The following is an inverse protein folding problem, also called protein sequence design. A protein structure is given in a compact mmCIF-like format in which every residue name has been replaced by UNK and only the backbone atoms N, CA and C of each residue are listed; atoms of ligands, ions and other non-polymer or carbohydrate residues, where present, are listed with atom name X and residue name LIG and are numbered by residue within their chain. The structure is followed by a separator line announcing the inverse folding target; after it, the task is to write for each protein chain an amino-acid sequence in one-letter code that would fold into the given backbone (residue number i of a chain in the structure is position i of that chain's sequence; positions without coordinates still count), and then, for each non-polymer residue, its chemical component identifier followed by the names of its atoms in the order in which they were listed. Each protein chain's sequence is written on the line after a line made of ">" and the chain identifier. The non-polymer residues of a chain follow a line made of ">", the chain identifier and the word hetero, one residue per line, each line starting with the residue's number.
data_IF_361226210861
#
_entry.id   IF_361226210861
#
_cell.length_a   1.000
_cell.length_b   1.000
_cell.length_c   1.000
_cell.angle_alpha   90.00
_cell.angle_beta   90.00
_cell.angle_gamma   90.00
#
_symmetry.space_group_name_H-M   'P 1'
#
loop_
_entity.id
_entity.type
_entity.pdbx_description
1 polymer ?
#
# COMPACT_ATOMS: atom_id res chain seq x y z
N UNK A 1 51.38 -0.98 -36.49
CA UNK A 1 51.60 -0.11 -35.48
C UNK A 1 50.15 0.07 -34.98
N UNK A 2 50.16 -0.65 -33.96
CA UNK A 2 50.12 0.12 -32.41
C UNK A 2 48.76 0.51 -32.16
N UNK A 3 47.85 0.17 -30.98
CA UNK A 3 48.03 -0.05 -29.42
C UNK A 3 46.50 -0.36 -29.24
N UNK A 4 46.26 -1.33 -28.44
CA UNK A 4 46.14 -1.45 -27.05
C UNK A 4 44.85 -0.65 -26.40
N UNK A 5 43.34 -1.04 -26.25
CA UNK A 5 43.40 -0.97 -24.51
C UNK A 5 42.05 -1.62 -24.17
N UNK A 6 42.43 -2.67 -22.90
CA UNK A 6 41.31 -3.10 -22.07
C UNK A 6 40.94 -1.94 -21.72
N UNK A 7 39.64 -2.08 -21.19
CA UNK A 7 39.06 -1.88 -19.38
C UNK A 7 38.06 -2.72 -18.75
N UNK A 8 38.47 -3.54 -17.85
CA UNK A 8 37.29 -4.04 -16.89
C UNK A 8 36.49 -3.04 -16.33
N UNK A 9 35.33 -3.13 -15.50
CA UNK A 9 34.56 -2.98 -14.57
C UNK A 9 34.33 -1.51 -13.89
N UNK A 10 33.03 -1.76 -14.03
CA UNK A 10 32.29 -1.35 -12.43
C UNK A 10 31.11 -1.71 -12.32
N UNK A 11 30.41 -2.17 -11.45
CA UNK A 11 29.16 -2.64 -10.94
C UNK A 11 28.70 -0.98 -10.26
N UNK A 12 27.69 -0.55 -10.97
CA UNK A 12 27.53 1.14 -10.52
C UNK A 12 26.15 0.32 -9.71
N UNK A 13 26.70 0.01 -8.38
CA UNK A 13 25.82 0.25 -7.21
C UNK A 13 25.75 1.82 -7.16
N UNK A 14 24.25 2.35 -7.27
CA UNK A 14 24.24 3.15 -6.25
C UNK A 14 23.84 3.46 -5.15
N UNK A 15 24.77 3.22 -4.13
CA UNK A 15 24.27 3.71 -2.71
C UNK A 15 24.88 4.80 -2.64
N UNK A 16 23.83 5.62 -1.98
CA UNK A 16 23.63 7.35 -1.30
C UNK A 16 22.35 7.86 -0.71
N UNK A 17 23.13 7.12 0.46
CA UNK A 17 21.87 7.52 1.53
C UNK A 17 21.01 8.66 1.50
N UNK A 18 19.71 8.66 2.08
CA UNK A 18 19.29 10.25 2.72
C UNK A 18 18.38 9.46 3.81
N UNK A 19 19.01 9.65 4.78
CA UNK A 19 18.88 9.50 6.78
C UNK A 19 17.47 10.61 6.38
N UNK A 20 16.16 9.73 6.91
CA UNK A 20 14.60 10.65 7.41
C UNK A 20 14.05 11.08 6.45
N UNK A 21 13.65 10.49 4.96
CA UNK A 21 12.06 10.30 4.72
C UNK A 21 11.63 9.43 4.33
N UNK A 22 11.03 8.12 5.36
CA UNK A 22 10.53 6.88 4.84
C UNK A 22 8.89 7.20 4.56
N UNK A 23 8.72 8.51 3.85
CA UNK A 23 7.58 8.16 2.91
C UNK A 23 7.27 7.21 1.57
N UNK A 24 6.90 6.22 2.06
CA UNK A 24 4.75 6.37 1.90
C UNK A 24 4.52 5.57 0.53
N UNK A 25 5.24 5.70 -0.55
CA UNK A 25 4.43 5.01 -1.72
C UNK A 25 5.43 4.01 -2.55
N UNK A 26 4.27 3.09 -2.96
CA UNK A 26 5.24 1.88 -3.08
C UNK A 26 5.61 1.63 -5.21
N UNK A 27 6.81 2.05 -5.50
CA UNK A 27 6.85 2.14 -6.63
C UNK A 27 5.90 0.32 -7.32
N UNK A 28 5.92 1.12 -8.55
CA UNK A 28 5.15 -0.31 -9.76
C UNK A 28 6.59 -1.33 -9.89
N UNK A 29 7.74 -1.42 -9.40
CA UNK A 29 9.14 -1.86 -9.30
C UNK A 29 8.91 -3.11 -8.31
N UNK A 30 8.37 -2.41 -6.94
CA UNK A 30 8.11 -2.53 -5.45
C UNK A 30 6.90 -3.85 -5.94
N UNK A 31 6.15 -3.28 -6.29
CA UNK A 31 4.89 -3.65 -6.46
C UNK A 31 5.33 -5.25 -7.01
N UNK A 32 5.79 -5.40 -8.34
CA UNK A 32 5.99 -6.74 -9.25
C UNK A 32 6.86 -7.64 -8.20
N UNK A 33 7.74 -6.92 -7.73
CA UNK A 33 8.47 -7.68 -6.97
C UNK A 33 7.97 -8.16 -5.45
N UNK A 34 7.04 -7.47 -5.08
CA UNK A 34 6.03 -8.17 -4.08
C UNK A 34 5.02 -9.40 -4.41
N UNK A 35 4.26 -9.28 -5.72
CA UNK A 35 3.71 -10.47 -5.88
C UNK A 35 4.86 -11.18 -6.56
N UNK A 36 6.32 -11.02 -7.18
CA UNK A 36 6.75 -12.42 -7.46
C UNK A 36 7.48 -13.22 -5.92
N UNK A 37 7.43 -12.36 -5.08
CA UNK A 37 7.62 -12.83 -3.77
C UNK A 37 6.50 -13.76 -2.97
N UNK A 38 5.86 -13.21 -3.33
CA UNK A 38 4.24 -14.23 -3.10
C UNK A 38 3.85 -15.17 -3.62
N UNK A 39 4.20 -15.30 -5.00
CA UNK A 39 3.96 -16.58 -5.59
C UNK A 39 4.99 -17.68 -4.98
N UNK A 40 6.32 -17.14 -4.75
CA UNK A 40 7.31 -17.67 -4.79
C UNK A 40 7.60 -18.17 -2.83
N UNK A 41 6.64 -17.53 -2.07
CA UNK A 41 7.32 -17.50 -0.69
C UNK A 41 5.04 -18.15 -0.12
N UNK A 42 4.41 -18.62 -0.89
CA UNK A 42 3.32 -18.30 -0.56
C UNK A 42 2.41 -17.89 0.83
N UNK A 43 2.44 -16.47 0.39
CA UNK A 43 2.27 -15.45 1.08
C UNK A 43 2.84 -15.26 2.75
N UNK A 44 3.97 -16.02 2.96
CA UNK A 44 4.80 -15.32 3.56
C UNK A 44 5.21 -14.06 3.97
N UNK A 45 4.44 -13.27 5.01
CA UNK A 45 4.82 -11.93 4.81
C UNK A 45 5.94 -10.84 5.66
N UNK A 46 6.23 -12.22 6.64
CA UNK A 46 7.32 -12.39 7.74
C UNK A 46 8.57 -12.16 6.70
N UNK A 47 8.90 -13.06 5.99
CA UNK A 47 10.17 -13.20 4.68
C UNK A 47 9.80 -12.41 3.70
N UNK A 48 9.01 -12.01 2.90
CA UNK A 48 8.49 -10.82 2.16
C UNK A 48 9.30 -9.61 2.64
N UNK A 49 8.31 -9.38 3.84
CA UNK A 49 9.08 -7.79 4.51
C UNK A 49 10.58 -7.57 4.71
N UNK A 50 11.26 -8.75 5.33
CA UNK A 50 12.62 -8.53 5.00
C UNK A 50 13.08 -8.45 3.85
N UNK A 51 12.59 -9.37 3.00
CA UNK A 51 13.49 -9.17 1.33
C UNK A 51 12.88 -8.05 1.02
N UNK A 52 12.18 -6.90 0.95
CA UNK A 52 11.66 -5.97 0.67
C UNK A 52 11.60 -4.70 1.57
N UNK A 53 12.99 -4.98 2.61
CA UNK A 53 12.57 -4.04 3.73
C UNK A 53 11.97 -2.99 4.29
N UNK A 54 10.38 -3.84 4.10
CA UNK A 54 9.02 -2.91 4.80
C UNK A 54 8.35 -3.29 5.58
N UNK A 55 7.53 -3.05 6.47
CA UNK A 55 7.07 -3.53 7.35
C UNK A 55 5.73 -4.65 6.53
N UNK A 56 5.63 -5.98 7.52
CA UNK A 56 4.35 -7.21 6.99
C UNK A 56 3.22 -6.30 6.35
N UNK A 57 2.39 -5.56 7.58
CA UNK A 57 1.56 -5.00 7.23
C UNK A 57 1.80 -4.07 6.09
N UNK A 58 3.01 -3.44 5.77
CA UNK A 58 2.53 -2.86 4.47
C UNK A 58 2.47 -3.80 3.05
N UNK A 59 3.26 -5.12 3.23
CA UNK A 59 3.38 -5.65 1.94
C UNK A 59 2.17 -6.37 2.12
N UNK A 60 1.36 -6.86 3.07
CA UNK A 60 -0.36 -7.05 3.38
C UNK A 60 -0.77 -6.46 2.66
N UNK A 61 -1.11 -4.86 3.23
CA UNK A 61 -1.89 -4.04 2.19
C UNK A 61 -1.79 -3.66 0.91
N UNK A 62 -0.20 -3.82 0.72
CA UNK A 62 -0.19 -3.08 -0.64
C UNK A 62 -0.33 -4.43 -1.49
N UNK A 63 -0.37 -5.65 -1.24
CA UNK A 63 -1.01 -7.13 -1.85
C UNK A 63 -2.07 -7.37 -1.95
N UNK A 64 -3.05 -6.65 -0.71
CA UNK A 64 -4.58 -6.73 -0.92
C UNK A 64 -5.43 -5.68 -2.10
N UNK A 65 -4.32 -4.78 -1.51
CA UNK A 65 -4.55 -3.52 -2.83
C UNK A 65 -4.76 -3.38 -4.18
N UNK A 66 -3.63 -4.62 -4.41
CA UNK A 66 -3.21 -5.35 -5.58
C UNK A 66 -4.00 -6.12 -6.14
N UNK A 67 -4.40 -7.35 -5.58
CA UNK A 67 -5.49 -7.88 -5.62
C UNK A 67 -6.58 -7.43 -5.87
N UNK A 68 -7.62 -6.36 -5.12
CA UNK A 68 -8.05 -6.17 -4.51
C UNK A 68 -9.25 -5.35 -6.27
N UNK A 69 -10.09 -5.72 -6.64
CA UNK A 69 -11.15 -5.55 -7.61
C UNK A 69 -10.95 -3.84 -7.88
N UNK A 70 -11.20 -3.41 -9.33
CA UNK A 70 -11.60 -1.86 -9.41
C UNK A 70 -12.80 -1.23 -8.82
N UNK A 71 -12.21 -0.40 -8.03
CA UNK A 71 -13.22 0.34 -7.40
C UNK A 71 -14.05 1.13 -8.34
N UNK A 72 -15.46 0.66 -8.33
CA UNK A 72 -16.35 1.16 -8.95
C UNK A 72 -17.04 2.94 -8.60
N UNK A 73 -17.29 4.08 -8.72
CA UNK A 73 -17.85 5.36 -8.68
C UNK A 73 -19.11 4.87 -7.59
N UNK A 74 -19.79 4.27 -7.77
CA UNK A 74 -20.90 3.88 -6.52
C UNK A 74 -20.44 3.12 -5.27
N UNK A 75 -19.19 2.41 -5.55
CA UNK A 75 -18.68 1.79 -4.12
C UNK A 75 -17.98 3.24 -3.42
N UNK A 76 -17.43 4.31 -4.19
CA UNK A 76 -16.83 5.44 -3.71
C UNK A 76 -17.94 6.46 -3.08
N UNK A 77 -18.96 6.08 -3.43
CA UNK A 77 -20.41 7.19 -3.36
C UNK A 77 -20.80 6.33 -1.42
N UNK A 78 -20.74 5.10 -2.03
CA UNK A 78 -21.20 3.76 -0.43
C UNK A 78 -20.09 4.45 0.54
N UNK A 79 -18.99 4.27 0.42
CA UNK A 79 -17.66 4.83 1.53
C UNK A 79 -17.74 6.05 1.28
N UNK A 80 -18.40 7.09 0.81
CA UNK A 80 -18.29 8.12 0.93
C UNK A 80 -19.24 9.01 2.16
N UNK A 81 -20.29 8.26 1.86
CA UNK A 81 -21.69 8.54 2.07
C UNK A 81 -21.62 8.27 4.06
N UNK A 82 -21.37 6.81 3.89
CA UNK A 82 -21.01 5.92 4.97
C UNK A 82 -19.72 6.56 5.91
N UNK A 83 -19.40 7.29 5.29
CA UNK A 83 -18.41 7.94 6.08
C UNK A 83 -18.66 9.52 6.82
N UNK A 84 -19.42 10.33 6.48
CA UNK A 84 -20.58 11.44 6.74
C UNK A 84 -20.94 11.08 7.69
N UNK A 85 -22.12 9.91 7.72
CA UNK A 85 -22.31 9.28 8.53
C UNK A 85 -22.22 9.06 9.64
N UNK A 86 -20.64 8.84 10.23
CA UNK A 86 -20.04 8.10 11.05
C UNK A 86 -18.49 8.50 11.42
N UNK A 87 -18.17 9.40 10.53
CA UNK A 87 -16.58 10.59 11.25
C UNK A 87 -17.02 11.07 12.50
N UNK A 88 -17.92 11.59 12.75
CA UNK A 88 -18.44 12.06 14.56
C UNK A 88 -18.22 11.14 15.46
N UNK A 89 -18.67 9.48 15.32
CA UNK A 89 -18.08 8.74 16.27
C UNK A 89 -16.78 7.95 16.19
N UNK A 90 -16.61 8.10 18.13
CA UNK A 90 -15.21 7.36 18.02
C UNK A 90 -14.81 6.20 18.01
N UNK A 91 -16.41 5.47 17.49
CA UNK A 91 -16.27 3.89 17.56
C UNK A 91 -16.52 3.57 15.89
N UNK A 92 -15.46 3.54 14.95
CA UNK A 92 -16.53 3.41 14.00
C UNK A 92 -16.22 1.76 13.63
N UNK A 93 -17.39 1.08 13.36
CA UNK A 93 -17.45 -0.24 13.21
C UNK A 93 -17.56 -0.85 11.70
N UNK A 94 -16.49 -0.78 10.59
CA UNK A 94 -16.39 -1.33 9.45
C UNK A 94 -17.46 -2.86 8.72
N UNK A 95 -18.32 -3.05 9.67
CA UNK A 95 -19.18 -4.54 9.69
C UNK A 95 -20.29 -4.14 8.43
N UNK A 96 -20.91 -3.04 8.49
CA UNK A 96 -21.79 -2.74 7.93
C UNK A 96 -21.04 -2.13 6.58
N UNK A 97 -20.44 -1.57 6.35
CA UNK A 97 -19.45 -0.72 5.05
C UNK A 97 -18.68 -2.32 4.68
N UNK A 98 -18.18 -3.61 5.30
CA UNK A 98 -17.92 -4.09 4.58
C UNK A 98 -18.68 -5.00 4.06
N UNK A 99 -20.06 -5.15 4.52
CA UNK A 99 -21.53 -6.35 4.22
C UNK A 99 -21.29 -5.52 2.51
N UNK A 100 -21.57 -4.44 2.34
CA UNK A 100 -22.19 -3.25 1.83
C UNK A 100 -21.04 -3.53 0.54
N UNK A 101 -19.67 -3.51 0.47
CA UNK A 101 -18.47 -3.22 0.02
C UNK A 101 -17.96 -5.23 -0.11
N UNK A 102 -19.20 -6.07 -0.26
CA UNK A 102 -18.30 -7.03 0.05
C UNK A 102 -17.45 -7.76 -0.90
N UNK A 103 -17.33 -7.17 -2.14
CA UNK A 103 -15.91 -7.19 -3.08
C UNK A 103 -14.71 -7.36 -3.03
N UNK A 104 -14.92 -5.97 -1.91
CA UNK A 104 -13.72 -5.26 -0.91
C UNK A 104 -13.05 -5.72 0.37
N UNK A 105 -12.11 -5.98 0.20
CA UNK A 105 -11.80 -6.41 2.02
C UNK A 105 -11.79 -5.43 3.38
N UNK A 106 -12.08 -5.57 4.30
CA UNK A 106 -11.63 -4.92 4.88
C UNK A 106 -10.78 -3.74 5.20
N UNK A 107 -9.32 -4.03 4.77
CA UNK A 107 -8.00 -3.42 4.88
C UNK A 107 -7.88 -2.00 3.73
N UNK A 108 -8.76 -2.95 2.72
CA UNK A 108 -9.10 -2.05 1.11
C UNK A 108 -9.77 -0.81 1.53
N UNK A 109 -11.17 -1.08 2.27
CA UNK A 109 -11.84 -0.12 2.26
C UNK A 109 -11.71 1.19 3.19
N UNK A 110 -10.42 0.43 4.73
CA UNK A 110 -9.99 1.50 5.68
C UNK A 110 -8.96 2.59 4.45
N UNK A 111 -8.03 1.57 3.61
CA UNK A 111 -6.82 2.11 2.72
C UNK A 111 -7.96 3.38 1.50
N UNK A 112 -8.82 3.23 1.16
CA UNK A 112 -9.77 4.09 0.40
C UNK A 112 -9.77 5.09 0.85
N UNK A 113 -11.03 4.83 2.19
CA UNK A 113 -11.20 5.66 3.31
C UNK A 113 -10.23 6.96 3.52
N UNK A 114 -8.86 6.20 3.87
CA UNK A 114 -7.83 7.35 4.21
C UNK A 114 -7.47 7.78 2.73
N UNK A 115 -6.93 6.95 1.42
CA UNK A 115 -6.84 8.04 0.45
C UNK A 115 -7.92 9.28 0.28
N UNK A 116 -8.74 9.00 0.19
CA UNK A 116 -10.16 10.08 0.43
C UNK A 116 -9.91 11.19 0.81
N UNK A 117 -9.63 11.11 2.37
CA UNK A 117 -9.94 11.81 3.52
C UNK A 117 -8.76 12.50 3.40
N UNK A 118 -7.46 11.90 2.60
CA UNK A 118 -5.98 12.75 3.26
C UNK A 118 -6.12 13.27 1.64
N UNK A 119 -6.91 13.25 0.55
CA UNK A 119 -6.62 14.28 -0.43
C UNK A 119 -7.34 15.69 -0.03
N UNK A 120 -7.22 16.09 0.97
CA UNK A 120 -8.04 17.74 1.72
C UNK A 120 -9.94 17.56 1.36
N UNK A 121 -10.27 16.29 0.76
CA UNK A 121 -11.50 16.83 0.26
C UNK A 121 -12.50 17.17 1.57
N UNK A 122 -12.17 16.67 2.87
CA UNK A 122 -12.77 16.15 3.99
C UNK A 122 -11.88 16.98 5.32
N UNK A 123 -12.95 17.22 6.45
CA UNK A 123 -12.67 18.35 7.46
C UNK A 123 -11.38 17.58 8.40
N UNK A 124 -11.90 16.03 8.62
CA UNK A 124 -10.84 15.18 9.23
C UNK A 124 -10.32 13.80 8.68
N UNK A 125 -8.91 13.66 8.65
CA UNK A 125 -8.37 12.76 8.22
C UNK A 125 -7.96 11.35 8.65
N UNK A 126 -8.54 10.23 7.85
CA UNK A 126 -8.44 9.26 8.83
C UNK A 126 -7.25 8.22 8.39
N UNK A 127 -6.87 8.06 10.12
CA UNK A 127 -5.50 7.12 10.64
C UNK A 127 -5.59 5.95 10.36
N UNK A 128 -4.81 4.75 9.18
CA UNK A 128 -5.31 3.74 9.98
C UNK A 128 -4.25 3.25 11.03
N UNK A 129 -3.51 4.03 11.58
CA UNK A 129 -2.64 4.06 12.54
C UNK A 129 -3.38 4.08 14.22
N UNK A 130 -4.70 4.06 14.34
CA UNK A 130 -5.58 4.48 15.15
C UNK A 130 -5.99 3.12 15.17
N UNK A 131 -6.00 2.39 14.45
CA UNK A 131 -7.12 1.00 14.33
C UNK A 131 -6.06 -0.28 14.60
N UNK A 132 -6.11 -0.84 15.53
CA UNK A 132 -5.73 -1.76 16.74
C UNK A 132 -5.99 -3.09 15.98
#
# INVERSE_FOLDING_TARGET
>A
MQKEQENKGAVAKPKNLAPHVINKQWTDAQIAQLMELVEKLNHNWKQIAQELNKKELQCKLQYALKIDTEWTQQEEDNLRTWWEFHDKDKKLDFTQICEQLNNHKKLCIQRKLQMMTSQGIYKVPFDLNQID
#
